data_IF_311576797832
#
_entry.id   IF_311576797832
#
_cell.length_a   1.000
_cell.length_b   1.000
_cell.length_c   1.000
_cell.angle_alpha   90.00
_cell.angle_beta   90.00
_cell.angle_gamma   90.00
#
_symmetry.space_group_name_H-M   'P 1'
#
loop_
_entity.id
_entity.type
_entity.pdbx_description
1 polymer ?
#
# COMPACT_ATOMS: atom_id res chain seq x y z
N UNK A 1 89.19 -25.44 3.41
CA UNK A 1 88.29 -24.30 4.79
C UNK A 1 88.50 -23.44 4.60
N UNK A 2 87.68 -22.24 4.79
CA UNK A 2 86.53 -22.23 5.01
C UNK A 2 85.09 -21.11 4.45
N UNK A 3 84.45 -21.25 4.07
CA UNK A 3 82.78 -20.73 3.66
C UNK A 3 82.86 -19.28 4.08
N UNK A 4 81.48 -18.37 3.64
CA UNK A 4 81.20 -17.12 3.57
C UNK A 4 81.80 -16.39 2.63
N UNK A 5 81.19 -15.73 1.34
CA UNK A 5 80.84 -15.37 0.73
C UNK A 5 79.61 -15.57 -0.41
N UNK A 6 78.19 -15.10 -0.28
CA UNK A 6 77.74 -14.32 -1.13
C UNK A 6 76.36 -13.98 -0.63
N UNK A 7 76.43 -12.83 0.10
CA UNK A 7 74.99 -12.39 0.15
C UNK A 7 74.64 -11.08 -0.70
N UNK A 8 73.86 -11.75 -1.87
CA UNK A 8 73.56 -10.55 -2.94
C UNK A 8 71.78 -10.77 -2.46
N UNK A 9 70.74 -9.53 -2.65
CA UNK A 9 70.19 -9.79 -2.19
C UNK A 9 68.89 -9.79 -3.78
N UNK A 10 67.84 -11.38 -3.82
CA UNK A 10 67.03 -11.35 -5.67
C UNK A 10 66.10 -10.34 -4.96
N UNK A 11 66.22 -9.27 -6.22
CA UNK A 11 65.48 -8.31 -7.21
C UNK A 11 63.47 -8.63 -6.20
N UNK A 12 62.89 -7.49 -5.19
CA UNK A 12 61.91 -7.19 -5.46
C UNK A 12 61.42 -6.69 -6.85
N UNK A 13 61.34 -7.51 -8.00
CA UNK A 13 60.25 -6.66 -8.77
C UNK A 13 59.49 -8.07 -9.88
N UNK A 14 58.27 -7.56 -9.84
CA UNK A 14 57.50 -8.59 -10.59
C UNK A 14 56.58 -9.24 -9.82
N UNK A 15 55.36 -9.53 -9.05
CA UNK A 15 53.93 -9.04 -9.79
C UNK A 15 52.77 -8.33 -9.17
N UNK A 16 53.05 -7.33 -9.74
CA UNK A 16 52.14 -6.38 -9.44
C UNK A 16 51.05 -6.39 -10.79
N UNK A 17 50.59 -7.31 -11.32
CA UNK A 17 49.37 -7.53 -12.32
C UNK A 17 48.66 -8.43 -12.42
N UNK A 18 47.66 -8.62 -11.54
CA UNK A 18 46.27 -9.03 -12.40
C UNK A 18 45.73 -8.22 -12.58
N UNK A 19 45.19 -7.59 -13.99
CA UNK A 19 43.92 -6.84 -13.85
C UNK A 19 42.80 -7.28 -12.77
N UNK A 20 43.11 -6.84 -11.56
CA UNK A 20 41.19 -7.01 -11.02
C UNK A 20 40.66 -6.25 -11.77
N UNK A 21 39.79 -6.96 -12.71
CA UNK A 21 38.50 -6.82 -13.60
C UNK A 21 37.50 -5.48 -13.09
N UNK A 22 37.12 -4.36 -13.15
CA UNK A 22 36.38 -3.83 -12.48
C UNK A 22 35.29 -4.32 -12.38
N UNK A 23 34.37 -5.80 -12.93
CA UNK A 23 33.58 -6.75 -12.39
C UNK A 23 33.90 -7.62 -11.22
N UNK A 24 34.58 -7.47 -10.94
CA UNK A 24 35.15 -8.57 -9.93
C UNK A 24 34.64 -7.64 -8.52
N UNK A 25 34.59 -6.22 -8.54
CA UNK A 25 33.80 -5.13 -7.28
C UNK A 25 32.20 -5.51 -7.53
N UNK A 26 31.75 -5.65 -8.45
CA UNK A 26 30.76 -5.80 -8.33
C UNK A 26 30.14 -7.51 -8.36
N UNK A 27 30.60 -8.32 -8.45
CA UNK A 27 30.14 -9.69 -8.17
C UNK A 27 31.28 -10.91 -7.98
N UNK A 28 31.61 -10.95 -7.10
CA UNK A 28 33.32 -11.77 -5.99
C UNK A 28 33.12 -12.73 -6.75
N UNK A 29 34.44 -13.26 -7.58
CA UNK A 29 34.15 -14.77 -8.24
C UNK A 29 34.16 -14.43 -9.18
N UNK A 30 33.52 -13.45 -10.32
CA UNK A 30 33.46 -13.61 -12.04
C UNK A 30 34.60 -13.77 -12.63
N UNK A 31 35.73 -13.53 -12.01
CA UNK A 31 37.01 -13.54 -12.72
C UNK A 31 37.12 -15.61 -13.00
N UNK A 32 36.70 -16.29 -11.80
CA UNK A 32 36.92 -17.62 -11.65
C UNK A 32 35.82 -18.16 -12.83
N UNK A 33 34.74 -17.69 -12.99
CA UNK A 33 33.48 -18.37 -13.87
C UNK A 33 33.77 -17.99 -15.60
N UNK A 34 34.94 -16.61 -15.69
CA UNK A 34 35.12 -16.52 -17.38
C UNK A 34 36.19 -17.18 -17.47
N UNK A 35 37.13 -17.55 -16.85
CA UNK A 35 38.49 -18.53 -16.74
C UNK A 35 37.45 -20.31 -16.79
N UNK A 36 37.31 -20.62 -16.09
CA UNK A 36 36.21 -21.64 -16.27
C UNK A 36 35.18 -22.14 -17.72
N UNK A 37 34.88 -20.77 -17.60
CA UNK A 37 33.47 -21.33 -18.97
C UNK A 37 34.42 -20.75 -20.93
N UNK A 38 35.52 -20.00 -20.55
CA UNK A 38 36.78 -20.00 -21.46
C UNK A 38 37.26 -21.41 -21.44
N UNK A 39 37.94 -21.98 -20.58
CA UNK A 39 38.37 -23.17 -20.89
C UNK A 39 37.25 -24.38 -20.78
N UNK A 40 35.86 -24.22 -20.79
CA UNK A 40 35.21 -25.09 -21.43
C UNK A 40 34.81 -25.04 -23.00
N UNK A 41 34.52 -23.44 -23.47
CA UNK A 41 34.29 -23.28 -24.65
C UNK A 41 35.54 -23.99 -25.61
N UNK A 42 36.67 -23.74 -25.25
CA UNK A 42 38.14 -23.78 -26.32
C UNK A 42 38.68 -25.71 -26.01
N UNK A 43 37.88 -26.13 -25.38
CA UNK A 43 38.50 -27.61 -25.24
C UNK A 43 37.80 -28.47 -25.79
N UNK A 44 38.05 -29.77 -26.76
CA UNK A 44 37.62 -30.62 -27.42
C UNK A 44 37.13 -31.62 -26.48
N UNK A 45 36.11 -31.25 -25.81
CA UNK A 45 35.11 -32.05 -25.18
C UNK A 45 33.90 -32.67 -25.99
N UNK A 46 33.72 -33.54 -25.48
CA UNK A 46 32.45 -34.13 -26.56
C UNK A 46 31.27 -33.77 -26.27
N UNK A 47 30.42 -33.58 -27.24
CA UNK A 47 29.35 -31.99 -26.85
C UNK A 47 28.65 -32.79 -25.95
N UNK A 48 28.08 -33.73 -25.06
CA UNK A 48 27.16 -34.03 -24.31
C UNK A 48 28.35 -33.11 -22.69
N UNK A 49 29.46 -33.50 -22.56
CA UNK A 49 30.27 -32.71 -21.34
C UNK A 49 30.54 -31.27 -21.52
N UNK A 50 30.37 -30.40 -22.97
CA UNK A 50 30.03 -29.28 -22.93
C UNK A 50 28.48 -28.98 -22.48
N UNK A 51 27.95 -29.59 -22.63
CA UNK A 51 26.37 -29.01 -22.85
C UNK A 51 25.91 -29.44 -21.36
N UNK A 52 26.30 -30.72 -20.48
CA UNK A 52 26.71 -30.39 -18.86
C UNK A 52 27.16 -29.32 -18.41
N UNK A 53 27.89 -28.89 -18.67
CA UNK A 53 28.69 -27.27 -18.01
C UNK A 53 28.03 -26.27 -18.16
N UNK A 54 27.37 -26.00 -19.58
CA UNK A 54 26.81 -24.97 -19.66
C UNK A 54 25.31 -24.84 -19.12
N UNK A 55 24.64 -26.46 -18.99
CA UNK A 55 23.35 -26.26 -17.98
C UNK A 55 23.86 -25.91 -16.28
N UNK A 56 24.79 -26.32 -16.00
CA UNK A 56 25.31 -26.39 -14.48
C UNK A 56 25.67 -24.78 -14.22
N UNK A 57 26.50 -24.17 -15.12
CA UNK A 57 26.89 -22.91 -15.59
C UNK A 57 25.30 -21.48 -15.41
N UNK A 58 24.94 -22.45 -16.03
CA UNK A 58 23.32 -21.14 -16.06
C UNK A 58 22.40 -22.03 -14.83
N UNK A 59 22.45 -22.90 -14.12
CA UNK A 59 21.57 -23.22 -13.38
C UNK A 59 22.00 -22.35 -11.75
N UNK A 60 23.91 -21.84 -12.10
CA UNK A 60 24.73 -21.77 -10.75
C UNK A 60 24.51 -19.61 -10.72
N UNK A 61 24.36 -19.46 -12.51
CA UNK A 61 23.78 -18.02 -12.53
C UNK A 61 22.57 -17.80 -12.60
N UNK A 62 21.54 -18.84 -12.64
CA UNK A 62 19.94 -18.38 -11.99
C UNK A 62 19.72 -17.67 -11.30
N UNK A 63 20.09 -18.12 -10.10
CA UNK A 63 20.13 -16.94 -8.20
C UNK A 63 20.96 -15.84 -8.40
N UNK A 64 21.61 -15.37 -8.63
CA UNK A 64 22.30 -14.38 -9.32
C UNK A 64 21.43 -13.15 -10.09
N UNK A 65 21.20 -13.94 -11.23
CA UNK A 65 20.73 -13.17 -12.38
C UNK A 65 19.31 -12.83 -11.68
N UNK A 66 18.27 -13.90 -11.32
CA UNK A 66 16.83 -12.95 -10.31
C UNK A 66 17.09 -12.05 -9.30
N UNK A 67 18.38 -12.34 -8.70
CA UNK A 67 18.48 -11.60 -7.42
C UNK A 67 19.30 -10.05 -8.59
N UNK A 68 20.16 -10.00 -8.99
CA UNK A 68 20.37 -9.03 -9.88
C UNK A 68 18.79 -7.96 -10.75
N UNK A 69 18.07 -8.75 -10.77
CA UNK A 69 17.16 -8.32 -11.53
C UNK A 69 16.20 -7.37 -10.61
N UNK A 70 15.56 -8.31 -9.41
CA UNK A 70 15.06 -7.80 -8.73
C UNK A 70 15.42 -6.34 -8.01
N UNK A 71 16.81 -6.11 -7.76
CA UNK A 71 17.61 -6.00 -7.28
C UNK A 71 17.37 -4.88 -7.85
N UNK A 72 17.71 -4.59 -9.62
CA UNK A 72 17.34 -3.33 -10.71
C UNK A 72 16.25 -2.93 -10.62
N UNK A 73 15.08 -3.63 -10.35
CA UNK A 73 13.66 -3.04 -10.64
C UNK A 73 13.36 -2.15 -9.10
N UNK A 74 13.93 -3.04 -7.81
CA UNK A 74 13.75 -2.34 -6.61
C UNK A 74 14.32 -0.73 -7.06
N UNK A 75 15.36 -0.27 -7.34
CA UNK A 75 16.47 0.71 -7.48
C UNK A 75 15.74 1.74 -8.32
N UNK A 76 15.44 1.42 -9.27
CA UNK A 76 14.62 2.15 -10.42
C UNK A 76 12.68 1.68 -10.63
N UNK A 77 12.31 1.56 -9.64
CA UNK A 77 11.03 1.57 -9.63
C UNK A 77 11.01 2.50 -8.33
N UNK A 78 9.56 2.92 -7.72
CA UNK A 78 8.99 3.61 -6.55
C UNK A 78 7.50 2.95 -6.44
N UNK A 79 7.65 2.20 -5.02
CA UNK A 79 6.50 1.27 -4.66
C UNK A 79 6.00 1.86 -3.59
N UNK A 80 4.43 2.00 -3.81
CA UNK A 80 3.31 2.43 -2.89
C UNK A 80 2.74 1.31 -2.36
N UNK A 81 2.76 1.27 -0.96
CA UNK A 81 2.29 0.02 0.30
C UNK A 81 1.27 0.51 0.95
N UNK A 82 0.06 -0.27 0.46
CA UNK A 82 -1.33 0.19 1.47
C UNK A 82 -1.87 -1.08 2.20
N UNK A 83 -2.42 -0.88 3.76
CA UNK A 83 -2.20 -1.53 4.50
C UNK A 83 -4.24 -1.74 4.49
N UNK A 84 -4.88 -3.24 4.39
CA UNK A 84 -6.14 -3.30 4.33
C UNK A 84 -6.79 -2.78 5.45
N UNK A 85 -6.62 -2.11 6.45
CA UNK A 85 -7.13 -0.89 7.43
C UNK A 85 -7.17 0.52 7.40
N UNK A 86 -6.18 0.47 6.49
CA UNK A 86 -6.56 2.12 6.36
C UNK A 86 -7.55 2.59 5.07
N UNK A 87 -8.42 3.49 5.29
CA UNK A 87 -9.04 4.28 4.58
C UNK A 87 -8.94 4.47 2.87
N UNK A 88 -7.23 4.65 2.93
CA UNK A 88 -6.33 4.43 1.27
C UNK A 88 -7.08 2.94 0.64
N UNK A 89 -6.88 2.24 1.31
CA UNK A 89 -7.52 0.66 0.65
C UNK A 89 -8.67 0.90 -0.22
N UNK A 90 -9.98 1.41 0.57
CA UNK A 90 -11.16 1.66 0.05
C UNK A 90 -11.03 2.85 -1.38
N UNK A 91 -10.44 3.59 -0.93
CA UNK A 91 -10.02 4.57 -1.83
C UNK A 91 -10.02 4.35 -3.16
N UNK A 92 -8.74 3.17 -3.03
CA UNK A 92 -8.03 2.84 -4.57
C UNK A 92 -9.15 1.62 -4.69
N UNK A 93 -9.75 0.60 -3.72
CA UNK A 93 -10.92 -0.28 -4.45
C UNK A 93 -11.70 0.24 -5.10
N UNK A 94 -12.37 1.43 -4.92
CA UNK A 94 -13.39 1.94 -5.33
C UNK A 94 -12.79 2.63 -6.54
N UNK A 95 -11.80 3.50 -6.91
CA UNK A 95 -11.28 4.08 -7.76
C UNK A 95 -10.75 3.06 -8.96
N UNK A 96 -10.50 1.85 -8.68
CA UNK A 96 -10.35 0.02 -9.73
C UNK A 96 -11.33 -0.08 -10.47
N UNK A 97 -12.40 -0.05 -9.18
CA UNK A 97 -13.76 -0.55 -9.56
C UNK A 97 -14.35 0.13 -10.44
N UNK A 98 -14.45 1.44 -10.12
CA UNK A 98 -14.48 2.53 -11.18
C UNK A 98 -14.18 2.63 -12.68
N UNK A 99 -12.85 2.22 -12.93
CA UNK A 99 -12.11 2.18 -14.13
C UNK A 99 -12.58 1.18 -14.78
N UNK A 100 -13.26 0.12 -14.15
CA UNK A 100 -12.84 -1.70 -14.89
C UNK A 100 -11.70 -2.09 -15.11
N UNK A 101 -10.66 -1.73 -14.23
CA UNK A 101 -9.17 -2.32 -14.12
C UNK A 101 -9.53 -3.75 -13.54
N UNK A 102 -10.31 -4.49 -13.40
CA UNK A 102 -10.62 -5.84 -12.94
C UNK A 102 -10.77 -6.94 -13.76
N UNK A 103 -11.13 -5.98 -14.86
CA UNK A 103 -10.88 -7.17 -15.84
C UNK A 103 -9.47 -7.28 -16.18
N UNK A 104 -8.30 -6.63 -16.00
CA UNK A 104 -7.12 -7.09 -16.47
C UNK A 104 -6.55 -7.38 -15.41
N UNK A 105 -7.11 -8.32 -14.21
CA UNK A 105 -6.50 -8.89 -13.42
C UNK A 105 -6.97 -10.53 -13.88
N UNK A 106 -6.13 -11.11 -13.87
CA UNK A 106 -6.47 -12.65 -13.87
C UNK A 106 -7.08 -13.46 -12.81
N UNK A 107 -7.27 -12.56 -11.48
CA UNK A 107 -8.22 -13.40 -10.63
C UNK A 107 -8.85 -12.20 -10.24
N UNK A 108 -10.21 -12.33 -9.50
CA UNK A 108 -11.15 -11.63 -9.13
C UNK A 108 -11.88 -12.07 -7.56
N UNK A 109 -12.00 -10.91 -7.00
CA UNK A 109 -12.51 -11.44 -5.80
C UNK A 109 -14.39 -10.96 -5.99
N UNK A 110 -15.40 -11.46 -5.45
CA UNK A 110 -16.53 -11.06 -5.68
C UNK A 110 -16.53 -10.18 -4.23
N UNK A 111 -17.13 -9.45 -3.56
CA UNK A 111 -17.79 -8.40 -2.73
C UNK A 111 -19.29 -8.48 -2.86
N UNK A 112 -20.31 -8.77 -1.80
CA UNK A 112 -21.93 -8.52 -2.07
C UNK A 112 -21.55 -7.21 -1.29
N UNK A 113 -21.85 -6.50 -2.12
CA UNK A 113 -22.51 -5.21 -1.84
C UNK A 113 -23.75 -4.96 -0.82
N UNK A 114 -23.44 -5.19 0.93
CA UNK A 114 -24.39 -5.12 1.97
C UNK A 114 -25.34 -3.56 1.54
N UNK A 115 -24.74 -2.44 1.04
CA UNK A 115 -25.00 -1.11 1.31
C UNK A 115 -26.49 -1.03 1.08
N UNK A 116 -27.12 -1.69 0.24
CA UNK A 116 -28.77 -1.74 -0.08
C UNK A 116 -29.73 -2.78 0.78
N UNK A 117 -30.48 -2.38 1.43
CA UNK A 117 -31.34 -3.29 2.40
C UNK A 117 -32.82 -2.89 0.42
N UNK A 118 -32.51 -3.43 -0.22
CA UNK A 118 -33.75 -3.29 -1.08
C UNK A 118 -35.26 -3.58 -0.39
N UNK A 119 -36.23 -2.60 -0.38
CA UNK A 119 -37.64 -2.94 0.24
C UNK A 119 -38.38 -4.39 -0.48
N UNK A 120 -37.38 -4.15 -1.76
CA UNK A 120 -38.14 -5.68 -3.12
C UNK A 120 -37.25 -7.17 -2.27
N UNK A 121 -37.57 -7.86 -2.06
CA UNK A 121 -37.02 -9.19 -1.70
C UNK A 121 -36.59 -9.71 -2.70
N UNK A 122 -37.00 -8.91 -4.26
CA UNK A 122 -37.26 -9.52 -5.19
C UNK A 122 -35.52 -9.44 -6.07
N UNK A 123 -35.00 -8.07 -5.87
CA UNK A 123 -33.49 -7.45 -6.15
C UNK A 123 -32.70 -8.03 -5.91
N UNK A 124 -31.98 -9.02 -6.70
CA UNK A 124 -30.56 -9.82 -6.62
C UNK A 124 -29.51 -8.67 -5.68
N UNK A 125 -29.07 -8.71 -4.57
CA UNK A 125 -27.55 -7.85 -4.26
C UNK A 125 -26.53 -7.15 -5.25
N UNK A 126 -26.47 -6.04 -5.15
CA UNK A 126 -25.23 -5.88 -6.33
C UNK A 126 -24.02 -6.58 -6.09
N UNK A 127 -23.23 -7.17 -6.91
CA UNK A 127 -22.02 -7.62 -6.99
C UNK A 127 -20.90 -6.31 -7.00
N UNK A 128 -20.06 -6.24 -6.21
CA UNK A 128 -18.66 -5.89 -6.97
C UNK A 128 -17.52 -6.62 -6.81
N UNK A 129 -16.78 -6.41 -7.37
CA UNK A 129 -15.58 -7.54 -8.02
C UNK A 129 -14.49 -6.17 -7.79
N UNK A 130 -12.94 -7.22 -7.48
CA UNK A 130 -12.09 -6.65 -7.31
C UNK A 130 -11.16 -7.59 -7.61
N UNK A 131 -9.92 -6.85 -7.97
CA UNK A 131 -8.63 -7.98 -7.66
C UNK A 131 -8.28 -8.52 -7.03
N UNK A 132 -8.00 -9.89 -7.43
CA UNK A 132 -7.58 -11.11 -6.22
C UNK A 132 -6.39 -11.57 -6.90
N UNK A 133 -5.03 -11.51 -5.34
CA UNK A 133 -4.06 -12.22 -5.95
C UNK A 133 -3.25 -12.53 -6.72
N UNK A 134 -2.73 -11.42 -7.51
CA UNK A 134 -2.16 -11.44 -8.67
C UNK A 134 -1.48 -9.91 -8.66
N UNK A 135 -0.56 -9.52 -9.96
CA UNK A 135 -0.33 -8.40 -10.55
C UNK A 135 -0.75 -8.35 -11.85
N UNK A 136 -1.34 -7.09 -11.98
CA UNK A 136 -1.61 -6.23 -13.85
C UNK A 136 -0.66 -5.09 -13.65
N UNK A 137 -0.75 -5.08 -14.98
CA UNK A 137 -0.72 -3.24 -15.45
C UNK A 137 -1.00 -2.65 -15.98
N UNK A 138 -1.21 -1.01 -15.60
CA UNK A 138 -2.18 -0.31 -16.46
C UNK A 138 -1.55 1.23 -16.90
N UNK A 139 -2.32 1.69 -17.45
CA UNK A 139 -1.25 3.10 -18.00
C UNK A 139 -2.22 4.04 -16.88
N UNK A 140 -1.35 5.05 -16.37
CA UNK A 140 -1.83 6.34 -15.61
C UNK A 140 -0.83 7.52 -15.91
N UNK A 141 -1.91 8.40 -17.30
CA UNK A 141 -1.10 9.26 -18.03
C UNK A 141 -0.09 8.59 -19.09
N UNK A 142 1.20 8.92 -18.50
CA UNK A 142 2.47 8.65 -19.91
C UNK A 142 2.68 7.67 -18.66
N UNK A 143 2.56 6.91 -17.65
CA UNK A 143 3.58 6.78 -16.96
C UNK A 143 2.72 4.29 -16.95
N UNK A 144 3.55 3.85 -16.90
CA UNK A 144 3.43 2.04 -16.91
C UNK A 144 3.15 1.92 -15.38
N UNK A 145 1.97 1.28 -14.57
CA UNK A 145 2.03 1.40 -13.08
C UNK A 145 1.54 -0.31 -13.03
N UNK A 146 2.12 -1.08 -12.37
CA UNK A 146 2.04 -2.52 -11.51
C UNK A 146 1.05 -2.36 -9.96
N UNK A 147 -0.14 -2.66 -10.11
CA UNK A 147 -1.29 -3.19 -9.32
C UNK A 147 -0.83 -4.91 -8.59
N UNK A 148 -0.37 -4.91 -7.55
CA UNK A 148 -0.29 -6.40 -7.38
C UNK A 148 -0.84 -6.24 -5.71
N UNK A 149 -1.67 -7.36 -5.62
CA UNK A 149 -2.81 -7.30 -4.50
C UNK A 149 -1.61 -8.81 -3.62
N UNK A 150 -1.00 -8.63 -2.77
CA UNK A 150 -0.27 -9.68 -2.17
C UNK A 150 -0.78 -10.17 -0.56
N UNK A 151 -0.52 -11.34 -0.60
CA UNK A 151 -1.18 -11.47 1.12
C UNK A 151 -0.17 -11.76 1.86
N UNK A 152 0.34 -11.04 3.27
CA UNK A 152 1.42 -11.11 3.73
C UNK A 152 0.78 -11.69 5.37
N UNK A 153 2.01 -12.59 5.85
CA UNK A 153 1.65 -13.15 6.87
C UNK A 153 1.85 -12.07 8.16
N UNK A 154 1.34 -11.84 8.99
CA UNK A 154 1.20 -10.84 10.06
C UNK A 154 0.92 -11.67 11.36
N UNK A 155 2.06 -12.58 12.09
CA UNK A 155 1.46 -13.54 12.83
C UNK A 155 0.63 -14.59 12.48
N UNK A 156 0.00 -14.79 13.47
CA UNK A 156 -1.20 -16.16 13.50
C UNK A 156 -2.16 -15.69 11.96
N UNK A 157 -2.30 -14.41 11.40
CA UNK A 157 -3.66 -13.70 10.48
C UNK A 157 -2.74 -13.46 9.12
N UNK A 158 -3.49 -13.76 8.04
CA UNK A 158 -2.97 -12.98 6.88
C UNK A 158 -3.82 -11.72 6.68
N UNK A 159 -2.73 -10.78 6.10
CA UNK A 159 -3.39 -9.23 6.18
C UNK A 159 -3.38 -9.12 4.47
N UNK A 160 -4.62 -8.83 3.78
CA UNK A 160 -4.08 -8.37 2.36
C UNK A 160 -3.28 -6.99 2.15
N UNK A 161 -2.23 -6.89 1.26
CA UNK A 161 -1.53 -5.75 0.73
C UNK A 161 -1.89 -5.12 -0.40
N UNK A 162 -1.94 -3.87 -0.68
CA UNK A 162 -2.32 -3.84 -2.52
C UNK A 162 -0.33 -2.95 -2.26
N UNK A 163 0.21 -3.19 -3.25
CA UNK A 163 1.39 -2.67 -3.66
C UNK A 163 1.51 -1.96 -5.30
N UNK A 164 1.30 -0.89 -5.37
CA UNK A 164 1.18 -0.19 -6.44
C UNK A 164 3.22 0.44 -6.89
N UNK A 165 3.29 -0.08 -8.01
CA UNK A 165 4.76 0.04 -8.49
C UNK A 165 4.66 1.03 -9.55
N UNK A 166 5.47 1.94 -9.90
CA UNK A 166 5.80 2.58 -10.69
C UNK A 166 7.23 2.47 -11.43
N UNK A 167 7.19 2.46 -12.48
CA UNK A 167 8.38 2.20 -13.66
C UNK A 167 9.12 4.08 -13.28
N UNK A 168 10.37 4.26 -12.65
CA UNK A 168 10.58 5.67 -12.55
C UNK A 168 10.88 5.54 -11.02
N UNK A 169 12.38 6.79 -11.00
CA UNK A 169 13.03 6.65 -9.58
C UNK A 169 11.67 8.16 -8.54
N UNK A 170 10.62 8.90 -9.82
CA UNK A 170 9.79 9.66 -9.17
C UNK A 170 8.69 9.30 -8.72
N UNK A 171 8.31 9.17 -6.87
CA UNK A 171 7.31 9.05 -6.36
C UNK A 171 6.26 9.58 -6.62
N UNK A 172 6.26 10.96 -6.89
CA UNK A 172 4.90 12.33 -7.45
C UNK A 172 3.87 11.15 -8.24
N UNK A 173 4.45 10.23 -8.96
CA UNK A 173 2.91 9.79 -10.40
C UNK A 173 2.29 9.19 -8.72
N UNK A 174 2.78 8.49 -8.05
CA UNK A 174 1.81 7.50 -7.02
C UNK A 174 1.39 8.64 -6.31
N UNK A 175 2.06 9.65 -5.90
CA UNK A 175 0.95 10.81 -5.04
C UNK A 175 0.29 11.45 -5.55
N UNK A 176 0.06 11.50 -6.99
CA UNK A 176 -0.91 11.91 -7.78
C UNK A 176 -2.11 11.19 -8.12
N UNK A 177 -1.82 10.07 -8.41
CA UNK A 177 -2.95 9.00 -8.44
C UNK A 177 -3.46 8.71 -7.01
N UNK A 178 -2.56 8.73 -5.86
CA UNK A 178 -3.68 9.07 -4.81
C UNK A 178 -4.48 9.95 -4.47
N UNK A 179 -4.23 11.01 -5.05
CA UNK A 179 -4.96 12.26 -4.70
C UNK A 179 -6.32 12.37 -5.67
N UNK A 180 -6.20 11.33 -6.62
CA UNK A 180 -7.09 11.48 -7.46
C UNK A 180 -8.01 10.49 -7.17
N UNK A 181 -7.83 8.96 -6.22
CA UNK A 181 -8.18 8.32 -6.06
C UNK A 181 -9.06 9.32 -4.58
N UNK A 182 -8.58 9.92 -4.10
CA UNK A 182 -8.64 10.29 -2.58
C UNK A 182 -9.82 11.57 -2.82
N UNK A 183 -9.63 12.25 -4.18
CA UNK A 183 -10.70 13.11 -4.72
C UNK A 183 -12.28 12.18 -4.78
N UNK A 184 -12.03 11.66 -5.95
CA UNK A 184 -13.14 10.44 -6.64
C UNK A 184 -13.89 10.05 -5.09
N UNK A 185 -13.22 9.65 -4.54
CA UNK A 185 -13.86 9.01 -3.19
C UNK A 185 -14.33 10.18 -2.42
N UNK A 186 -14.22 11.18 -2.20
CA UNK A 186 -14.64 12.07 -1.45
C UNK A 186 -15.71 12.55 -2.37
N UNK A 187 -16.09 12.72 -3.30
CA UNK A 187 -16.92 13.19 -4.22
C UNK A 187 -18.21 12.19 -3.97
N UNK A 188 -17.41 10.51 -3.72
CA UNK A 188 -18.58 9.66 -3.70
C UNK A 188 -19.51 9.92 -1.90
N UNK A 189 -18.98 10.42 -1.29
CA UNK A 189 -19.18 10.41 0.07
C UNK A 189 -19.57 11.96 0.18
N UNK A 190 -20.07 12.78 -0.06
CA UNK A 190 -20.69 13.98 -0.47
C UNK A 190 -22.05 13.75 -0.03
N UNK A 191 -22.36 14.63 1.15
CA UNK A 191 -23.38 14.07 2.17
C UNK A 191 -24.12 12.70 2.71
N UNK A 192 -22.81 11.82 2.86
CA UNK A 192 -22.91 10.98 3.32
C UNK A 192 -22.32 10.69 5.15
N UNK A 193 -22.83 10.38 5.94
CA UNK A 193 -22.12 10.48 7.14
C UNK A 193 -21.23 8.85 7.01
N UNK A 194 -19.79 8.54 7.28
CA UNK A 194 -19.48 6.99 7.43
C UNK A 194 -19.19 6.87 8.72
N UNK A 195 -19.76 5.57 9.06
CA UNK A 195 -19.57 4.76 10.15
C UNK A 195 -18.91 3.56 10.13
N UNK A 196 -18.06 3.88 11.35
CA UNK A 196 -16.46 3.28 11.72
C UNK A 196 -17.43 2.50 12.70
N UNK A 197 -17.09 0.60 12.68
CA UNK A 197 -17.18 -0.22 14.29
C UNK A 197 -15.68 -0.75 14.19
N UNK A 198 -15.66 -1.28 15.21
CA UNK A 198 -14.50 -1.60 16.09
C UNK A 198 -14.52 -2.94 16.18
N UNK A 199 -13.39 -3.66 14.80
CA UNK A 199 -13.21 -5.00 14.19
C UNK A 199 -11.96 -5.34 14.78
N UNK A 200 -11.59 -6.40 15.19
CA UNK A 200 -10.19 -7.21 15.08
C UNK A 200 -9.04 -6.25 15.53
N UNK A 201 -9.12 -5.21 16.32
CA UNK A 201 -8.50 -4.00 17.04
C UNK A 201 -8.03 -2.99 16.06
N UNK A 202 -9.00 -2.82 15.11
CA UNK A 202 -8.93 -1.92 13.86
C UNK A 202 -10.51 -1.39 13.63
N UNK A 203 -10.05 -0.04 13.56
CA UNK A 203 -11.41 1.07 13.12
C UNK A 203 -12.18 0.78 11.56
N UNK A 204 -12.91 -0.51 11.22
CA UNK A 204 -13.42 -0.72 9.93
C UNK A 204 -14.95 0.16 9.70
N UNK A 205 -14.80 0.69 8.23
CA UNK A 205 -15.65 1.03 7.61
C UNK A 205 -16.96 0.35 7.36
N UNK A 206 -18.22 0.38 8.46
CA UNK A 206 -19.35 -0.49 8.11
C UNK A 206 -20.19 -0.38 7.11
N UNK A 207 -20.39 1.54 7.17
CA UNK A 207 -21.82 1.91 6.17
C UNK A 207 -21.42 3.37 6.01
N UNK A 208 -22.19 3.73 5.01
CA UNK A 208 -21.88 5.08 4.59
C UNK A 208 -23.57 5.36 4.33
N UNK A 209 -24.14 6.30 5.33
CA UNK A 209 -25.49 6.86 5.23
C UNK A 209 -25.74 7.92 5.13
N UNK A 210 -26.69 8.30 4.19
CA UNK A 210 -26.97 9.55 3.76
C UNK A 210 -27.69 10.75 4.89
N UNK A 211 -26.52 11.59 4.95
CA UNK A 211 -26.58 12.82 6.33
C UNK A 211 -28.02 13.31 6.13
N UNK A 212 -28.64 13.00 7.39
CA UNK A 212 -29.74 13.54 8.35
C UNK A 212 -30.13 14.74 8.05
N UNK A 213 -30.52 15.52 7.41
CA UNK A 213 -30.46 16.88 7.51
C UNK A 213 -31.48 17.36 9.51
N UNK A 214 -30.69 17.69 10.09
CA UNK A 214 -30.79 18.28 11.76
C UNK A 214 -32.49 18.77 11.41
N UNK A 215 -33.11 19.53 10.54
CA UNK A 215 -34.48 20.00 10.63
C UNK A 215 -36.01 18.63 10.09
N UNK A 216 -35.30 17.50 10.35
CA UNK A 216 -35.84 16.59 10.40
C UNK A 216 -36.50 15.60 11.69
N UNK A 217 -35.23 16.18 12.57
CA UNK A 217 -35.44 15.62 13.87
C UNK A 217 -36.25 16.62 14.98
N UNK A 218 -37.21 16.21 15.28
CA UNK A 218 -38.30 16.59 15.82
C UNK A 218 -37.63 16.56 17.43
N UNK A 219 -37.05 17.84 17.80
CA UNK A 219 -36.63 17.86 19.58
C UNK A 219 -37.33 19.59 19.91
N UNK A 220 -37.21 20.26 21.18
CA UNK A 220 -37.52 21.52 21.44
C UNK A 220 -36.52 22.26 20.65
N UNK A 221 -36.93 23.15 19.90
CA UNK A 221 -35.29 23.87 18.78
C UNK A 221 -34.59 24.82 20.11
N UNK A 222 -35.23 25.31 21.17
CA UNK A 222 -34.13 25.89 21.67
C UNK A 222 -33.09 24.95 22.28
N UNK A 223 -33.64 23.89 22.98
CA UNK A 223 -32.18 22.70 23.05
C UNK A 223 -31.30 22.87 21.82
N UNK A 224 -31.99 22.13 21.14
CA UNK A 224 -31.25 22.18 19.62
C UNK A 224 -30.37 22.96 19.30
N UNK A 225 -30.56 24.19 19.48
CA UNK A 225 -29.85 25.31 19.67
C UNK A 225 -28.59 25.31 19.96
N UNK A 226 -28.86 25.84 21.33
CA UNK A 226 -28.31 25.80 22.37
C UNK A 226 -27.19 24.37 22.12
N UNK A 227 -27.74 23.43 21.73
CA UNK A 227 -26.38 22.21 21.35
C UNK A 227 -25.84 22.56 20.47
N UNK A 228 -26.00 22.79 19.18
CA UNK A 228 -25.07 23.38 18.07
C UNK A 228 -24.50 24.40 18.11
N UNK A 229 -24.79 24.91 18.94
CA UNK A 229 -23.89 26.51 19.17
C UNK A 229 -22.90 26.13 20.09
N UNK A 230 -22.86 25.54 20.91
CA UNK A 230 -21.83 24.93 21.80
C UNK A 230 -21.51 23.99 21.08
N UNK A 231 -21.40 23.40 20.01
CA UNK A 231 -20.53 22.59 19.12
C UNK A 231 -19.51 23.25 18.28
N UNK A 232 -20.73 23.93 17.44
CA UNK A 232 -19.86 25.15 17.18
C UNK A 232 -18.74 25.84 17.93
N UNK A 233 -19.16 26.54 18.59
CA UNK A 233 -17.89 27.42 19.73
C UNK A 233 -16.75 26.41 20.15
N UNK A 234 -17.41 24.89 20.26
CA UNK A 234 -15.96 23.97 20.62
C UNK A 234 -15.79 23.86 19.42
N UNK A 235 -15.61 23.48 18.11
CA UNK A 235 -15.26 23.30 16.64
C UNK A 235 -14.10 24.45 16.37
N UNK A 236 -14.60 25.67 17.13
CA UNK A 236 -13.55 26.71 16.29
C UNK A 236 -12.23 26.86 16.82
N UNK A 237 -11.89 27.43 15.66
CA UNK A 237 -10.05 27.26 16.52
C UNK A 237 -9.21 28.16 17.28
N UNK A 238 -10.44 29.00 17.76
CA UNK A 238 -10.03 30.42 18.61
C UNK A 238 -10.32 29.26 20.28
N UNK A 239 -11.35 28.54 19.98
CA UNK A 239 -11.48 27.93 20.86
C UNK A 239 -10.55 26.91 21.45
N UNK A 240 -9.96 25.90 20.27
CA UNK A 240 -8.38 25.11 20.12
C UNK A 240 -7.61 25.76 20.77
N UNK A 241 -7.13 26.93 20.05
CA UNK A 241 -5.73 27.67 20.76
C UNK A 241 -6.14 28.13 22.31
N UNK A 242 -7.19 28.45 22.87
CA UNK A 242 -7.26 28.42 24.02
C UNK A 242 -7.19 27.49 25.06
N UNK A 243 -7.77 26.14 24.49
CA UNK A 243 -7.36 25.10 25.02
C UNK A 243 -5.90 24.64 25.54
N UNK A 244 -5.46 24.68 24.45
CA UNK A 244 -4.12 24.75 24.26
C UNK A 244 -2.87 25.60 25.26
N UNK A 245 -3.35 27.02 25.09
CA UNK A 245 -2.50 27.76 26.18
C UNK A 245 -3.33 27.68 27.50
N UNK A 246 -4.56 26.93 27.83
CA UNK A 246 -4.27 26.70 29.34
C UNK A 246 -3.80 25.37 29.54
N UNK A 247 -3.50 24.50 28.52
CA UNK A 247 -3.21 22.94 28.66
C UNK A 247 -3.96 22.27 29.37
N UNK A 248 -5.46 22.23 28.82
CA UNK A 248 -6.38 22.12 29.19
C UNK A 248 -6.74 21.09 27.96
N UNK A 249 -6.78 19.15 28.16
CA UNK A 249 -7.39 18.48 26.67
C UNK A 249 -8.12 18.92 26.23
N UNK A 250 -8.15 18.92 24.72
CA UNK A 250 -9.44 19.18 24.20
C UNK A 250 -10.31 18.11 23.48
N UNK A 251 -11.16 18.15 24.75
CA UNK A 251 -12.12 17.17 24.36
C UNK A 251 -13.60 17.22 25.54
N UNK A 252 -14.97 17.40 24.58
CA UNK A 252 -15.81 17.99 24.79
C UNK A 252 -17.02 16.44 25.00
N UNK A 253 -17.75 16.17 26.41
CA UNK A 253 -18.72 14.90 26.15
C UNK A 253 -19.74 15.52 26.26
N UNK A 254 -20.97 14.71 25.63
CA UNK A 254 -22.34 15.41 25.76
C UNK A 254 -22.96 13.84 26.20
N UNK A 255 -23.83 14.15 26.96
CA UNK A 255 -25.00 13.21 27.53
C UNK A 255 -26.47 13.32 26.98
N UNK A 256 -26.51 12.67 26.05
CA UNK A 256 -28.42 12.76 25.24
C UNK A 256 -28.96 11.29 26.29
N UNK A 257 -29.93 11.78 27.24
CA UNK A 257 -30.41 10.99 28.07
C UNK A 257 -32.32 10.84 27.75
N UNK A 258 -32.81 9.95 28.26
CA UNK A 258 -34.50 9.96 28.34
C UNK A 258 -34.97 8.64 27.70
N UNK A 259 -35.89 8.01 27.65
CA UNK A 259 -36.78 7.10 27.08
C UNK A 259 -35.99 6.24 25.97
N UNK A 260 -36.36 5.48 26.03
CA UNK A 260 -35.83 4.49 24.38
C UNK A 260 -37.03 4.70 23.55
N UNK A 261 -36.22 4.83 22.21
CA UNK A 261 -36.99 5.18 20.68
C UNK A 261 -37.28 6.76 21.14
N UNK A 262 -36.90 7.89 22.06
CA UNK A 262 -36.75 8.77 21.69
C UNK A 262 -36.49 10.13 20.50
N UNK A 263 -35.17 9.25 19.79
CA UNK A 263 -34.63 9.54 19.18
C UNK A 263 -32.72 10.07 19.45
N UNK A 264 -32.80 10.20 20.21
CA UNK A 264 -31.13 9.98 20.59
C UNK A 264 -29.98 10.01 19.37
N UNK A 265 -29.97 8.64 19.48
CA UNK A 265 -29.10 7.92 18.25
C UNK A 265 -29.30 8.54 16.59
N UNK A 266 -30.52 8.75 15.94
CA UNK A 266 -31.37 9.27 15.07
C UNK A 266 -30.38 11.06 15.20
N UNK A 267 -30.32 11.77 16.08
CA UNK A 267 -30.65 13.27 16.60
C UNK A 267 -28.23 13.16 16.74
N UNK A 268 -27.65 12.30 16.79
CA UNK A 268 -26.33 12.23 16.96
C UNK A 268 -25.97 12.16 15.45
N UNK A 269 -26.40 10.84 14.87
CA UNK A 269 -26.66 10.85 13.35
C UNK A 269 -26.67 11.91 12.51
N UNK A 270 -27.62 12.72 12.72
CA UNK A 270 -28.20 14.08 12.33
C UNK A 270 -26.93 15.43 12.61
N UNK A 271 -26.60 15.47 13.86
CA UNK A 271 -25.34 15.81 14.33
C UNK A 271 -24.04 15.78 13.04
N UNK A 272 -23.54 14.98 13.42
CA UNK A 272 -22.81 14.41 12.66
C UNK A 272 -22.56 14.56 11.23
N UNK A 273 -23.57 14.45 10.55
CA UNK A 273 -23.99 14.87 9.35
C UNK A 273 -24.29 16.44 8.68
N UNK A 274 -24.67 17.19 9.96
CA UNK A 274 -24.63 18.28 9.64
C UNK A 274 -23.39 19.38 9.30
N UNK A 275 -22.30 18.33 10.47
CA UNK A 275 -20.89 19.00 10.48
C UNK A 275 -19.95 18.42 9.86
N UNK A 276 -20.08 17.48 9.08
CA UNK A 276 -19.43 16.55 7.76
C UNK A 276 -18.70 15.51 8.21
N UNK A 277 -18.80 15.36 9.82
CA UNK A 277 -18.21 14.24 10.99
C UNK A 277 -18.58 12.96 10.43
N UNK A 278 -17.49 11.87 10.68
CA UNK A 278 -17.65 10.51 10.52
C UNK A 278 -18.25 10.12 11.69
N UNK A 279 -18.55 8.64 12.32
CA UNK A 279 -19.28 8.07 13.59
C UNK A 279 -18.47 7.14 13.82
N UNK A 280 -18.10 7.28 15.06
CA UNK A 280 -17.04 5.66 15.24
C UNK A 280 -17.43 5.12 16.36
N UNK A 281 -18.85 3.66 16.53
CA UNK A 281 -19.12 3.22 17.47
C UNK A 281 -18.68 1.70 17.65
#
# INVERSE_FOLDING_TARGET
MTLLSNISPPLIQEALSQPMSLLDLFLPGFSNITNAASQVLNGNMSGYTQLMCLFALAALLKPYVFRFIDWFIDHFTSTLRIKRYDETYDMIQAWVSAHGLEDAARSIRAKVNKKQRTRDARTKKPLQYAPWEGAFYFWYGKNLLSYQTTQVDVGLRKEEQISITCVGRSSQILKCLMEDCRREYLDGLKNKTTIYAHRENHWIKEKAVVARPLATVILDEEQKGQLINDINKFLDPETKKRYSDHSIPYKRGYLLHGPPGTGKTSFSLSIAGALDMDIYV
#
